data_IF_694867680883
#
_entry.id   IF_694867680883
#
_cell.length_a   1.000
_cell.length_b   1.000
_cell.length_c   1.000
_cell.angle_alpha   90.00
_cell.angle_beta   90.00
_cell.angle_gamma   90.00
#
_symmetry.space_group_name_H-M   'P 1'
#
loop_
_entity.id
_entity.type
_entity.pdbx_description
1 polymer ?
#
# COMPACT_ATOMS: atom_id res chain seq x y z
N UNK A 1 -31.55 3.68 -117.65
CA UNK A 1 -32.62 4.42 -118.07
C UNK A 1 -33.88 4.64 -116.82
N UNK A 2 -34.08 5.56 -116.33
CA UNK A 2 -34.15 7.01 -116.34
C UNK A 2 -33.61 8.20 -115.10
N UNK A 3 -33.33 8.96 -115.65
CA UNK A 3 -32.78 10.30 -114.34
C UNK A 3 -34.34 10.71 -113.86
N UNK A 4 -34.64 11.53 -112.99
CA UNK A 4 -33.88 12.49 -112.11
C UNK A 4 -34.73 13.21 -111.23
N UNK A 5 -33.96 14.61 -110.43
CA UNK A 5 -34.25 15.27 -110.07
C UNK A 5 -34.72 15.67 -108.24
N UNK A 6 -34.50 16.72 -107.89
CA UNK A 6 -33.90 18.10 -107.21
C UNK A 6 -33.57 18.37 -106.63
N UNK A 7 -32.42 18.70 -106.45
CA UNK A 7 -32.36 20.29 -105.94
C UNK A 7 -32.08 20.44 -104.46
N UNK A 8 -30.80 21.44 -103.55
CA UNK A 8 -30.71 21.94 -102.65
C UNK A 8 -28.82 22.86 -102.12
N UNK A 9 -29.02 23.67 -102.45
CA UNK A 9 -27.62 23.90 -102.81
C UNK A 9 -27.37 25.03 -100.93
N UNK A 10 -26.06 25.24 -101.01
CA UNK A 10 -25.38 26.40 -100.15
C UNK A 10 -25.37 26.22 -98.71
N UNK A 11 -24.02 26.36 -98.09
CA UNK A 11 -22.84 27.26 -98.27
C UNK A 11 -22.41 27.30 -96.85
N UNK A 12 -20.86 27.24 -96.87
CA UNK A 12 -20.10 27.59 -95.52
C UNK A 12 -19.81 28.61 -94.89
N UNK A 13 -19.55 28.34 -93.64
CA UNK A 13 -18.64 29.52 -92.76
C UNK A 13 -18.43 28.68 -91.72
N UNK A 14 -16.83 28.06 -91.01
CA UNK A 14 -16.43 29.00 -89.55
C UNK A 14 -15.83 30.48 -89.60
N UNK A 15 -15.75 31.03 -88.77
CA UNK A 15 -15.35 30.35 -87.44
C UNK A 15 -16.31 31.57 -86.45
N UNK A 16 -15.68 31.10 -84.89
CA UNK A 16 -15.28 32.00 -83.84
C UNK A 16 -14.91 31.42 -82.69
N UNK A 17 -13.21 31.57 -81.84
CA UNK A 17 -13.12 31.16 -80.70
C UNK A 17 -13.78 32.23 -80.07
N UNK A 18 -14.56 31.41 -78.61
CA UNK A 18 -14.86 31.92 -77.53
C UNK A 18 -14.51 31.09 -76.56
N UNK A 19 -13.49 31.63 -75.69
CA UNK A 19 -13.17 30.90 -74.40
C UNK A 19 -13.35 31.15 -73.09
N UNK A 20 -14.06 29.92 -72.91
CA UNK A 20 -14.33 29.89 -71.34
C UNK A 20 -14.09 29.17 -70.31
N UNK A 21 -12.92 29.08 -69.94
CA UNK A 21 -12.51 28.12 -68.55
C UNK A 21 -12.83 26.97 -67.93
N UNK A 22 -12.49 26.15 -68.05
CA UNK A 22 -12.96 24.99 -67.13
C UNK A 22 -11.90 23.89 -67.53
N UNK A 23 -10.93 24.01 -66.47
CA UNK A 23 -9.93 22.50 -66.58
C UNK A 23 -10.12 22.59 -65.06
N UNK A 24 -10.27 21.01 -64.85
CA UNK A 24 -10.62 20.22 -63.33
C UNK A 24 -10.84 18.90 -63.22
N UNK A 25 -9.93 18.47 -63.54
CA UNK A 25 -9.92 17.02 -63.56
C UNK A 25 -10.53 16.21 -61.95
N UNK A 26 -11.51 14.97 -62.01
CA UNK A 26 -12.13 14.63 -61.08
C UNK A 26 -10.65 13.61 -60.06
N UNK A 27 -10.51 13.73 -59.03
CA UNK A 27 -9.43 12.94 -58.14
C UNK A 27 -10.13 11.12 -58.22
N UNK A 28 -10.08 10.23 -58.50
CA UNK A 28 -10.48 9.33 -58.23
C UNK A 28 -10.34 8.71 -56.71
N UNK A 29 -11.83 8.20 -56.21
CA UNK A 29 -11.50 7.60 -54.73
C UNK A 29 -10.85 5.90 -54.77
N UNK A 30 -9.35 6.43 -54.26
CA UNK A 30 -9.04 5.14 -53.34
C UNK A 30 -9.83 4.56 -52.27
N UNK A 31 -10.42 3.52 -52.76
CA UNK A 31 -10.62 2.54 -51.41
C UNK A 31 -9.46 2.06 -50.38
N UNK A 32 -9.22 3.13 -49.68
CA UNK A 32 -8.35 2.18 -48.38
C UNK A 32 -9.01 1.33 -47.38
N UNK A 33 -8.64 0.35 -48.12
CA UNK A 33 -8.78 -1.31 -47.43
C UNK A 33 -8.29 -0.36 -45.47
N UNK A 34 -8.62 -0.15 -44.57
CA UNK A 34 -8.42 -0.08 -43.53
C UNK A 34 -8.80 -1.56 -42.16
N UNK A 35 -7.90 -2.17 -42.64
CA UNK A 35 -7.71 -3.60 -42.26
C UNK A 35 -7.56 -3.63 -40.59
N UNK A 36 -9.05 -3.64 -39.74
CA UNK A 36 -8.92 -3.53 -38.24
C UNK A 36 -8.58 -4.61 -38.25
N UNK A 37 -7.25 -5.09 -37.63
CA UNK A 37 -7.29 -6.31 -36.60
C UNK A 37 -8.02 -6.25 -35.76
N UNK A 38 -8.65 -6.90 -35.45
CA UNK A 38 -9.99 -7.40 -35.06
C UNK A 38 -9.15 -8.01 -33.22
N UNK A 39 -8.60 -7.58 -33.00
CA UNK A 39 -7.95 -7.83 -31.40
C UNK A 39 -8.99 -8.55 -30.92
N UNK A 40 -9.36 -9.42 -30.35
CA UNK A 40 -10.21 -10.39 -29.50
C UNK A 40 -11.01 -9.62 -27.96
N UNK A 41 -12.03 -8.78 -28.47
CA UNK A 41 -12.54 -8.45 -27.72
C UNK A 41 -13.19 -9.33 -26.01
N UNK A 42 -12.20 -10.29 -25.63
CA UNK A 42 -12.54 -10.89 -24.26
C UNK A 42 -13.42 -10.20 -23.64
N UNK A 43 -14.50 -10.45 -23.20
CA UNK A 43 -15.68 -10.29 -23.31
C UNK A 43 -16.12 -8.96 -22.21
N UNK A 44 -15.60 -7.89 -22.20
CA UNK A 44 -15.59 -6.66 -21.47
C UNK A 44 -16.94 -7.11 -20.19
N UNK A 45 -16.79 -7.40 -19.14
CA UNK A 45 -17.32 -7.59 -17.89
C UNK A 45 -18.21 -6.05 -17.95
N UNK A 46 -19.43 -6.08 -17.01
CA UNK A 46 -20.12 -4.86 -17.47
C UNK A 46 -19.08 -4.22 -15.99
N UNK A 47 -19.42 -2.84 -16.69
CA UNK A 47 -18.82 -1.68 -15.81
C UNK A 47 -17.29 -1.20 -16.04
N UNK A 48 -16.35 -2.31 -16.35
CA UNK A 48 -14.89 -2.28 -16.63
C UNK A 48 -14.36 -0.97 -17.58
N UNK A 49 -13.37 0.14 -16.92
CA UNK A 49 -12.78 1.12 -17.83
C UNK A 49 -11.14 0.83 -17.95
N UNK A 50 -10.82 0.60 -18.84
CA UNK A 50 -9.54 0.07 -19.02
C UNK A 50 -8.73 -1.32 -19.40
N UNK A 51 -7.55 -1.93 -19.52
CA UNK A 51 -7.43 -3.04 -20.23
C UNK A 51 -6.89 -4.50 -19.60
N UNK A 52 -7.07 -5.28 -19.67
CA UNK A 52 -6.85 -6.88 -18.96
C UNK A 52 -7.04 -6.74 -17.78
N UNK A 53 -8.45 -6.93 -17.65
CA UNK A 53 -9.98 -7.36 -16.92
C UNK A 53 -10.71 -8.21 -16.51
N UNK A 54 -10.31 -9.16 -15.79
CA UNK A 54 -11.35 -9.72 -14.99
C UNK A 54 -12.28 -9.67 -13.66
N UNK A 55 -13.37 -9.81 -13.98
CA UNK A 55 -14.17 -9.66 -12.97
C UNK A 55 -14.77 -8.14 -13.50
N UNK A 56 -16.00 -7.58 -12.17
CA UNK A 56 -16.13 -6.50 -12.89
C UNK A 56 -16.74 -5.11 -12.18
N UNK A 57 -16.88 -3.79 -12.90
CA UNK A 57 -16.88 -2.68 -12.16
C UNK A 57 -15.58 -2.24 -12.04
N UNK A 58 -14.39 -2.47 -12.36
CA UNK A 58 -13.12 -2.06 -12.42
C UNK A 58 -12.63 -0.40 -13.34
N UNK A 59 -11.60 0.36 -12.91
CA UNK A 59 -11.34 1.44 -13.40
C UNK A 59 -10.03 1.32 -13.44
N UNK A 60 -9.12 1.29 -14.88
CA UNK A 60 -7.71 1.13 -14.43
C UNK A 60 -7.13 -0.26 -15.59
N UNK A 61 -6.18 -0.55 -15.22
CA UNK A 61 -5.71 -1.72 -15.81
C UNK A 61 -4.69 -2.91 -15.19
N UNK A 62 -5.20 -3.91 -15.93
CA UNK A 62 -4.43 -5.29 -14.96
C UNK A 62 -5.15 -5.49 -14.13
N UNK A 63 -6.42 -5.43 -13.29
CA UNK A 63 -7.16 -5.53 -12.56
C UNK A 63 -7.89 -7.34 -12.05
N UNK A 64 -7.90 -8.26 -11.61
CA UNK A 64 -8.35 -9.56 -11.36
C UNK A 64 -9.14 -9.66 -10.05
N UNK A 65 -10.58 -9.65 -10.16
CA UNK A 65 -11.37 -9.66 -9.37
C UNK A 65 -12.41 -8.69 -9.87
N UNK A 66 -12.93 -7.67 -8.55
CA UNK A 66 -14.19 -6.35 -9.12
C UNK A 66 -14.17 -5.21 -8.25
N UNK A 67 -14.75 -3.84 -8.84
CA UNK A 67 -14.68 -2.92 -8.09
C UNK A 67 -13.39 -2.37 -8.00
N UNK A 68 -12.17 -2.44 -8.53
CA UNK A 68 -10.83 -2.15 -7.85
C UNK A 68 -10.88 -0.42 -8.78
N UNK A 69 -10.06 0.47 -8.36
CA UNK A 69 -10.00 1.61 -8.64
C UNK A 69 -8.45 1.59 -9.06
N UNK A 70 -7.48 2.10 -10.43
CA UNK A 70 -6.68 1.94 -10.04
C UNK A 70 -5.81 0.83 -10.64
N UNK A 71 -4.32 0.51 -11.23
CA UNK A 71 -3.87 -1.05 -11.75
C UNK A 71 -3.18 -1.86 -11.19
N UNK A 72 -3.43 -3.21 -11.66
CA UNK A 72 -2.03 -4.34 -10.84
C UNK A 72 -2.87 -4.68 -9.88
N UNK A 73 -4.22 -4.78 -9.44
CA UNK A 73 -4.93 -5.28 -8.14
C UNK A 73 -5.69 -6.63 -8.66
N UNK A 74 -5.10 -7.56 -7.65
CA UNK A 74 -5.81 -8.97 -7.35
C UNK A 74 -6.76 -8.98 -5.85
N UNK A 75 -7.97 -8.77 -6.51
CA UNK A 75 -8.90 -9.45 -5.73
C UNK A 75 -10.15 -8.16 -5.89
N UNK A 76 -10.70 -7.96 -4.84
CA UNK A 76 -11.88 -6.67 -4.86
C UNK A 76 -11.78 -5.47 -3.93
N UNK A 77 -12.66 -4.36 -4.58
CA UNK A 77 -13.06 -3.45 -3.72
C UNK A 77 -11.76 -2.60 -3.56
N UNK A 78 -10.25 -2.54 -4.30
CA UNK A 78 -9.02 -1.78 -4.03
C UNK A 78 -8.92 -0.60 -4.36
N UNK A 79 -8.51 0.77 -4.07
CA UNK A 79 -8.54 2.15 -4.07
C UNK A 79 -7.33 2.23 -4.52
N UNK A 80 -6.02 1.96 -5.54
CA UNK A 80 -4.65 2.29 -5.89
C UNK A 80 -4.42 1.26 -6.12
N UNK A 81 -2.79 1.06 -6.03
CA UNK A 81 -1.92 0.00 -7.63
C UNK A 81 -1.80 -0.81 -6.25
N UNK A 82 -1.15 -2.05 -7.36
CA UNK A 82 -0.84 -3.10 -6.96
C UNK A 82 -0.62 -3.85 -5.60
N UNK A 83 -2.02 -3.82 -5.61
CA UNK A 83 -2.71 -4.80 -4.36
C UNK A 83 -2.99 -6.12 -4.33
N UNK A 84 -2.80 -6.86 -3.36
CA UNK A 84 -3.06 -8.37 -3.51
C UNK A 84 -4.06 -8.56 -2.34
N UNK A 85 -5.12 -8.87 -2.49
CA UNK A 85 -6.19 -9.13 -1.86
C UNK A 85 -7.41 -8.06 -1.14
N UNK A 86 -8.05 -7.39 -0.62
CA UNK A 86 -9.75 -6.84 -0.96
C UNK A 86 -9.07 -5.51 0.21
N UNK A 87 -10.24 -4.85 -0.30
CA UNK A 87 -10.52 -3.57 0.36
C UNK A 87 -9.54 -2.61 1.02
N UNK A 88 -8.53 -2.09 0.24
CA UNK A 88 -7.19 -1.63 0.06
C UNK A 88 -7.46 -0.53 -0.58
N UNK A 89 -7.11 0.73 0.24
CA UNK A 89 -6.60 2.00 0.03
C UNK A 89 -5.62 2.45 0.32
N UNK A 90 -4.89 2.51 -0.97
CA UNK A 90 -3.40 3.03 -1.81
C UNK A 90 -2.21 1.89 -2.24
N UNK A 91 -1.33 1.76 -2.21
CA UNK A 91 -0.34 0.89 -3.20
C UNK A 91 0.48 -0.09 -2.27
N UNK A 92 0.87 -1.18 -3.17
CA UNK A 92 1.38 -2.57 -2.50
C UNK A 92 1.34 -3.03 -1.61
N UNK A 93 0.02 -3.29 -0.72
CA UNK A 93 -0.74 -3.75 0.08
C UNK A 93 -0.89 -5.26 -0.37
N UNK A 94 0.05 -6.32 0.65
CA UNK A 94 -0.73 -7.63 0.47
C UNK A 94 -1.68 -7.99 2.08
N UNK A 95 -2.89 -8.59 1.89
CA UNK A 95 -3.60 -8.47 2.84
C UNK A 95 -5.08 -7.83 2.32
N UNK A 96 -5.85 -7.52 3.27
CA UNK A 96 -6.95 -6.92 2.95
C UNK A 96 -7.05 -5.94 4.11
N UNK A 97 -8.40 -4.90 3.78
CA UNK A 97 -8.51 -3.64 4.93
C UNK A 97 -7.65 -2.84 4.88
N UNK A 98 -6.31 -2.80 4.62
CA UNK A 98 -5.23 -1.56 4.74
C UNK A 98 -5.64 -0.31 3.97
N UNK A 99 -4.62 0.73 4.80
CA UNK A 99 -5.17 1.96 4.53
C UNK A 99 -3.46 2.30 4.66
N UNK A 100 -3.13 3.06 3.34
CA UNK A 100 -1.78 3.51 3.36
C UNK A 100 -1.26 2.21 2.12
N UNK A 101 -0.04 2.34 2.16
CA UNK A 101 1.46 1.90 1.48
C UNK A 101 1.89 0.93 1.91
N UNK A 102 2.47 -0.63 1.26
CA UNK A 102 3.40 -1.34 1.78
C UNK A 102 3.29 -1.67 2.91
N UNK A 103 1.75 -2.59 3.30
CA UNK A 103 1.62 -3.09 4.09
C UNK A 103 1.18 -4.62 4.15
N UNK A 104 1.85 -5.14 5.15
CA UNK A 104 1.36 -6.84 4.74
C UNK A 104 1.01 -7.43 5.66
N UNK A 105 -0.62 -8.16 5.74
CA UNK A 105 -0.81 -8.35 6.55
C UNK A 105 -2.70 -7.29 6.65
N UNK A 106 -2.98 -7.84 7.44
CA UNK A 106 -4.45 -6.71 7.58
C UNK A 106 -5.37 -5.96 8.74
N UNK A 107 -5.58 -5.23 7.73
CA UNK A 107 -6.34 -3.95 8.86
C UNK A 107 -5.41 -2.67 9.49
N UNK A 108 -3.79 -2.16 8.25
CA UNK A 108 -3.15 -1.69 8.82
C UNK A 108 -3.55 -0.34 8.67
N UNK A 109 -3.41 0.73 9.41
CA UNK A 109 -3.26 2.07 8.74
C UNK A 109 -2.30 2.71 8.87
N UNK A 110 -1.74 3.36 8.00
CA UNK A 110 -0.13 3.95 8.03
C UNK A 110 0.45 2.80 7.10
N UNK A 111 2.07 2.78 6.96
CA UNK A 111 2.87 2.23 6.01
C UNK A 111 3.80 1.26 6.74
N UNK A 112 4.14 0.57 5.16
CA UNK A 112 5.74 -0.19 5.59
C UNK A 112 5.27 -1.07 7.08
N UNK A 113 3.79 -1.57 7.19
CA UNK A 113 2.98 -2.25 8.08
C UNK A 113 3.51 -3.53 8.08
N UNK A 114 4.42 -4.84 8.77
CA UNK A 114 4.20 -6.32 8.34
C UNK A 114 3.27 -6.88 10.01
N UNK A 115 2.30 -7.87 9.41
CA UNK A 115 1.58 -7.93 10.51
C UNK A 115 0.24 -7.24 10.33
N UNK A 116 -0.79 -7.42 11.28
CA UNK A 116 -2.28 -6.94 11.41
C UNK A 116 -2.53 -6.01 12.82
N UNK A 117 -3.36 -4.93 12.39
CA UNK A 117 -4.05 -4.27 12.81
C UNK A 117 -3.09 -3.21 13.51
N UNK A 118 -1.84 -3.02 12.79
CA UNK A 118 -0.68 -1.68 13.50
C UNK A 118 -1.53 -0.48 12.75
N UNK A 119 -1.13 0.54 13.81
CA UNK A 119 -1.19 1.83 13.14
C UNK A 119 -0.38 2.52 13.28
N UNK A 120 0.34 3.69 12.09
CA UNK A 120 1.79 4.31 11.46
C UNK A 120 2.82 3.48 11.33
N UNK A 121 3.84 3.65 11.27
CA UNK A 121 4.57 3.18 10.22
C UNK A 121 6.24 2.49 10.81
N UNK A 122 6.25 1.16 9.87
CA UNK A 122 7.30 0.51 10.34
C UNK A 122 6.92 -0.72 11.43
N UNK A 123 5.70 -0.95 11.84
CA UNK A 123 5.38 -2.03 12.63
C UNK A 123 5.79 -3.59 12.03
N UNK A 124 6.19 -4.31 12.98
CA UNK A 124 6.01 -5.44 12.74
C UNK A 124 5.80 -6.42 13.76
N UNK A 125 4.72 -7.30 13.35
CA UNK A 125 3.83 -7.93 14.81
C UNK A 125 2.30 -7.49 14.38
N UNK A 126 1.51 -7.22 15.96
CA UNK A 126 0.58 -7.16 15.93
C UNK A 126 0.04 -5.87 16.94
N UNK A 127 -1.43 -4.85 16.43
CA UNK A 127 -1.39 -3.85 17.43
C UNK A 127 -1.09 -2.75 17.68
N UNK A 128 0.57 -2.74 16.76
CA UNK A 128 1.17 -1.58 17.54
C UNK A 128 0.74 -0.53 16.84
N UNK A 129 0.76 0.80 18.15
CA UNK A 129 0.23 1.94 17.52
C UNK A 129 1.62 3.30 17.70
N UNK A 130 2.40 3.60 16.94
CA UNK A 130 3.15 4.26 16.67
C UNK A 130 4.27 3.97 15.17
N UNK A 131 5.24 4.02 15.50
CA UNK A 131 6.44 3.50 14.58
C UNK A 131 7.55 2.70 15.10
N UNK A 132 8.02 1.84 13.89
CA UNK A 132 9.14 1.06 14.30
C UNK A 132 9.19 0.30 15.27
N UNK A 133 8.04 -0.06 15.89
CA UNK A 133 7.62 -1.39 17.26
C UNK A 133 7.65 -2.38 16.48
N UNK A 134 8.40 -3.60 17.24
CA UNK A 134 8.32 -4.64 17.33
C UNK A 134 7.77 -5.55 18.25
N UNK A 135 6.72 -6.66 17.79
CA UNK A 135 5.84 -7.63 18.84
C UNK A 135 4.61 -7.19 18.87
N UNK A 136 3.74 -7.08 20.20
CA UNK A 136 2.81 -6.67 19.84
C UNK A 136 1.87 -5.44 21.25
N UNK A 137 0.60 -5.06 20.84
CA UNK A 137 0.60 -4.06 21.49
C UNK A 137 0.77 -2.53 21.81
N UNK A 138 2.61 -2.10 21.53
CA UNK A 138 3.36 -1.60 21.92
C UNK A 138 2.53 0.06 21.00
N UNK A 139 2.82 0.57 22.51
CA UNK A 139 2.17 2.35 22.01
C UNK A 139 3.29 3.14 21.61
N UNK A 140 3.77 4.11 21.20
CA UNK A 140 5.14 4.62 20.71
C UNK A 140 6.29 4.37 19.62
N UNK A 141 7.41 4.43 20.18
CA UNK A 141 8.51 4.64 18.66
C UNK A 141 9.46 3.41 19.71
N UNK A 142 10.14 2.30 18.74
CA UNK A 142 11.04 1.52 18.46
C UNK A 142 10.76 0.73 19.90
N UNK A 143 9.83 0.09 20.35
CA UNK A 143 9.48 -0.80 21.39
C UNK A 143 9.83 -2.26 21.05
N UNK A 144 10.15 -2.65 21.53
CA UNK A 144 10.70 -4.51 21.11
C UNK A 144 10.16 -5.49 22.33
N UNK A 145 8.72 -6.15 22.01
CA UNK A 145 8.50 -6.93 23.15
C UNK A 145 7.07 -6.69 22.84
N UNK A 146 6.35 -6.96 24.09
CA UNK A 146 4.57 -6.95 23.94
C UNK A 146 4.56 -5.96 25.35
N UNK A 147 3.27 -4.99 24.80
CA UNK A 147 2.51 -4.28 25.66
C UNK A 147 3.33 -2.93 26.36
N UNK A 148 4.34 -2.76 25.73
CA UNK A 148 4.97 -1.33 26.07
C UNK A 148 4.18 0.13 25.36
N UNK A 149 4.39 1.15 26.71
CA UNK A 149 3.85 2.32 26.57
C UNK A 149 5.42 3.47 26.56
N UNK A 150 5.61 3.85 25.43
CA UNK A 150 6.65 4.62 25.44
C UNK A 150 7.36 4.84 24.63
N UNK A 151 9.04 4.63 24.85
CA UNK A 151 9.67 4.93 23.79
C UNK A 151 11.10 4.07 23.99
N UNK A 152 11.19 3.27 23.00
CA UNK A 152 12.34 2.51 23.13
C UNK A 152 12.91 1.43 23.92
N UNK A 153 12.04 0.87 24.44
CA UNK A 153 11.80 -0.25 25.88
C UNK A 153 12.01 -1.55 25.18
N UNK A 154 12.87 -2.42 25.83
CA UNK A 154 12.84 -3.82 25.19
C UNK A 154 12.22 -4.72 26.02
N UNK A 155 11.74 -5.76 26.17
CA UNK A 155 10.73 -6.04 27.03
C UNK A 155 8.78 -5.93 26.43
N UNK A 156 8.26 -6.20 28.04
CA UNK A 156 7.47 -6.34 28.40
C UNK A 156 6.20 -5.63 29.47
N UNK A 157 5.16 -5.05 28.83
CA UNK A 157 4.50 -4.37 30.06
C UNK A 157 5.15 -2.71 30.31
N UNK A 158 6.33 -2.23 29.72
CA UNK A 158 6.93 -1.15 30.50
C UNK A 158 6.03 0.45 30.19
N UNK A 159 6.07 1.48 30.93
CA UNK A 159 5.43 2.17 31.19
C UNK A 159 6.50 3.59 31.28
N UNK A 160 6.59 3.90 30.00
CA UNK A 160 7.78 5.18 30.09
C UNK A 160 8.96 4.68 29.08
N UNK A 161 10.20 5.51 28.76
CA UNK A 161 10.67 5.38 27.94
C UNK A 161 12.42 4.40 28.46
N UNK A 162 12.83 3.69 27.28
CA UNK A 162 14.35 2.88 27.37
C UNK A 162 14.46 2.19 28.76
N UNK A 163 13.78 1.30 29.28
CA UNK A 163 13.16 0.55 29.75
C UNK A 163 13.93 -0.52 29.06
N UNK A 164 14.49 -1.87 29.28
CA UNK A 164 14.85 -3.33 29.28
C UNK A 164 14.52 -4.05 30.33
N UNK A 165 13.78 -4.81 29.88
CA UNK A 165 13.01 -6.14 31.22
C UNK A 165 11.56 -5.91 31.23
N UNK A 166 10.83 -6.40 32.13
CA UNK A 166 9.42 -6.05 32.46
C UNK A 166 8.99 -5.43 32.99
N UNK A 167 7.70 -5.22 33.29
CA UNK A 167 6.73 -4.25 34.06
C UNK A 167 7.43 -3.18 34.76
N UNK A 168 8.19 -2.17 33.81
CA UNK A 168 8.71 -1.22 34.79
C UNK A 168 8.00 0.23 34.98
N UNK A 169 7.51 1.03 35.29
CA UNK A 169 7.34 2.08 35.35
C UNK A 169 7.83 3.08 35.85
N UNK A 170 8.45 4.16 34.67
CA UNK A 170 9.35 4.69 34.83
C UNK A 170 10.36 5.20 33.93
N UNK A 171 11.63 5.56 33.65
CA UNK A 171 12.52 5.86 32.49
C UNK A 171 13.73 5.07 32.73
N UNK A 172 14.45 4.17 31.76
CA UNK A 172 16.02 3.96 31.64
C UNK A 172 16.15 2.58 32.81
N UNK A 173 15.41 2.05 33.20
CA UNK A 173 15.46 0.64 34.34
C UNK A 173 16.01 -0.65 33.31
N UNK A 174 17.02 -0.82 33.91
CA UNK A 174 17.62 -2.63 33.27
C UNK A 174 17.46 -3.01 34.36
N UNK A 175 16.10 -4.18 34.69
CA UNK A 175 15.51 -5.48 35.38
C UNK A 175 13.80 -5.08 34.88
N UNK A 176 13.11 -5.59 36.47
CA UNK A 176 11.81 -5.81 36.02
C UNK A 176 11.18 -5.39 37.45
N UNK A 177 10.07 -4.69 36.95
CA UNK A 177 8.91 -4.70 38.50
C UNK A 177 9.64 -3.00 39.11
N UNK A 178 10.29 -2.39 38.36
CA UNK A 178 10.75 -1.14 38.86
C UNK A 178 9.82 0.18 38.84
N UNK A 179 9.76 0.68 40.47
CA UNK A 179 8.90 1.90 40.19
C UNK A 179 9.60 3.07 40.63
N UNK A 180 10.03 3.64 39.33
CA UNK A 180 10.73 5.19 39.52
C UNK A 180 11.92 5.51 38.30
N UNK A 181 13.17 5.82 38.14
CA UNK A 181 13.93 5.91 37.14
C UNK A 181 15.40 5.59 37.33
N UNK A 182 16.03 5.26 36.21
CA UNK A 182 17.60 4.55 36.35
C UNK A 182 17.94 3.90 37.39
N UNK A 183 16.99 2.37 37.78
CA UNK A 183 17.49 1.40 38.44
C UNK A 183 17.62 0.48 37.57
N UNK A 184 18.94 -0.18 38.30
CA UNK A 184 19.58 -1.41 37.73
C UNK A 184 19.29 -2.45 38.81
N UNK A 185 18.39 -3.42 38.58
CA UNK A 185 18.14 -4.88 39.29
C UNK A 185 16.60 -4.40 39.25
N UNK A 186 15.84 -5.15 39.86
CA UNK A 186 14.48 -5.67 40.17
C UNK A 186 13.86 -5.79 41.47
N UNK A 187 12.42 -4.92 41.45
CA UNK A 187 11.39 -4.24 42.16
C UNK A 187 12.05 -3.62 42.80
N UNK A 188 12.54 -2.45 42.56
CA UNK A 188 12.92 -0.80 43.35
C UNK A 188 12.25 -0.11 43.08
N UNK A 189 11.62 0.47 44.22
CA UNK A 189 10.81 1.38 44.59
C UNK A 189 11.66 2.97 44.57
N UNK A 190 11.50 3.65 43.82
CA UNK A 190 12.42 5.22 43.88
C UNK A 190 13.21 5.12 42.31
N UNK A 191 14.29 5.98 42.57
CA UNK A 191 15.36 6.04 41.39
C UNK A 191 16.64 6.14 41.77
N UNK A 192 17.27 5.52 40.48
CA UNK A 192 19.30 5.22 41.04
C UNK A 192 19.26 4.37 41.82
N UNK A 193 18.49 3.53 41.84
CA UNK A 193 18.76 2.13 42.59
C UNK A 193 19.88 0.73 42.17
N UNK A 194 20.57 -0.14 43.01
CA UNK A 194 21.09 -0.61 42.43
C UNK A 194 20.73 -2.14 43.09
N UNK A 195 19.80 -2.94 42.62
CA UNK A 195 19.68 -4.09 43.45
C UNK A 195 19.62 -5.37 42.22
N UNK A 196 20.73 -5.93 42.66
CA UNK A 196 21.29 -6.96 42.18
C UNK A 196 20.44 -8.45 42.93
N UNK A 197 19.86 -8.78 42.22
CA UNK A 197 19.31 -10.03 42.66
C UNK A 197 20.40 -11.42 42.92
N UNK A 198 21.03 -11.20 43.95
CA UNK A 198 22.06 -12.14 44.81
C UNK A 198 20.89 -13.42 44.68
N UNK A 199 21.47 -14.64 43.56
CA UNK A 199 20.83 -16.17 44.09
C UNK A 199 21.29 -16.38 44.89
N UNK A 200 20.63 -16.28 46.46
CA UNK A 200 20.43 -17.44 47.57
C UNK A 200 20.14 -18.31 47.21
N UNK A 201 20.80 -19.70 46.48
CA UNK A 201 20.52 -20.74 46.91
C UNK A 201 21.93 -22.08 47.34
N UNK A 202 21.79 -21.45 49.25
CA UNK A 202 21.71 -22.76 49.68
C UNK A 202 21.86 -22.81 51.31
N UNK A 203 20.11 -22.96 52.07
CA UNK A 203 20.10 -23.46 53.31
C UNK A 203 21.19 -23.37 53.94
N UNK A 204 21.24 -22.28 55.23
CA UNK A 204 21.31 -22.61 56.80
C UNK A 204 20.00 -22.85 57.43
N UNK A 205 20.11 -24.43 57.38
CA UNK A 205 18.67 -24.46 58.62
C UNK A 205 19.63 -23.93 60.23
N UNK A 206 18.92 -22.61 60.48
CA UNK A 206 18.76 -22.14 62.36
C UNK A 206 18.60 -20.66 62.24
N UNK A 207 17.16 -20.54 62.36
CA UNK A 207 16.60 -19.36 62.32
C UNK A 207 17.61 -17.91 62.99
N UNK A 208 17.25 -16.88 61.83
CA UNK A 208 17.68 -15.86 61.69
C UNK A 208 17.33 -14.80 60.53
N UNK A 209 16.53 -13.59 60.75
CA UNK A 209 15.78 -12.71 60.03
C UNK A 209 17.04 -12.78 58.79
N UNK A 210 16.68 -12.77 57.82
CA UNK A 210 17.43 -11.93 56.80
C UNK A 210 17.14 -10.74 56.75
N UNK A 211 18.52 -9.58 57.31
CA UNK A 211 18.72 -8.46 56.92
C UNK A 211 19.10 -8.25 55.61
N UNK A 212 17.96 -7.22 54.81
CA UNK A 212 18.25 -7.15 53.35
C UNK A 212 19.17 -5.36 53.49
N UNK A 213 20.29 -5.82 53.37
CA UNK A 213 21.45 -4.62 54.23
C UNK A 213 21.41 -3.40 52.71
N UNK A 214 20.28 -2.29 52.63
CA UNK A 214 20.31 -1.53 51.68
C UNK A 214 22.12 -0.49 51.99
N UNK A 215 22.68 -0.85 50.78
CA UNK A 215 23.50 0.27 50.34
C UNK A 215 23.21 1.46 50.12
N UNK A 216 23.06 2.07 50.73
CA UNK A 216 22.96 3.60 49.97
C UNK A 216 24.06 4.44 49.34
N UNK A 217 24.01 4.74 48.08
CA UNK A 217 24.91 4.98 46.86
C UNK A 217 25.09 6.55 47.71
N UNK A 218 26.22 6.64 48.39
CA UNK A 218 26.63 7.90 48.85
C UNK A 218 26.81 9.40 47.60
#
# INVERSE_FOLDING_TARGET
>A
MAEGSAAGVVGRARPTCQRCRGCGAKPAAGSAAAGAAAGAAAATPVGNNGNLQLGGGNTGDSNLGSGNIGNANLGSGNTGNANLGGGNIGNANLGSGNKGNINVGNGNFGSANFGDGNIGIRNAGAGNNGTANMGAGNFGTGNFGFGNIGNGNFGGGNIGPGNVGDGNNGSTNLGSGNLGNFNLGSGNLGSNNVALETTATTTWASGSPATTRWVSAD
#
